data_IF_276346063727
#
_entry.id   IF_276346063727
#
_cell.length_a   1.000
_cell.length_b   1.000
_cell.length_c   1.000
_cell.angle_alpha   90.00
_cell.angle_beta   90.00
_cell.angle_gamma   90.00
#
_symmetry.space_group_name_H-M   'P 1'
#
loop_
_entity.id
_entity.type
_entity.pdbx_description
1 polymer ?
#
# COMPACT_ATOMS: atom_id res chain seq x y z
N UNK A 1 16.30 62.91 41.39
CA UNK A 1 15.61 61.41 42.57
C UNK A 1 15.28 60.30 41.48
N UNK A 2 15.97 59.70 41.20
CA UNK A 2 16.44 58.45 41.01
C UNK A 2 14.94 57.04 42.00
N UNK A 3 14.33 56.47 41.25
CA UNK A 3 13.58 55.86 42.04
C UNK A 3 14.07 54.20 40.93
N UNK A 4 14.76 53.26 41.41
CA UNK A 4 14.71 52.07 40.08
C UNK A 4 13.96 51.43 40.10
N UNK A 5 13.54 50.68 38.90
CA UNK A 5 12.88 49.16 38.85
C UNK A 5 13.45 48.24 38.10
N UNK A 6 14.49 47.42 38.62
CA UNK A 6 14.73 46.59 38.13
C UNK A 6 14.16 45.65 37.51
N UNK A 7 14.21 45.25 36.20
CA UNK A 7 13.43 44.17 35.59
C UNK A 7 14.48 43.39 34.81
N UNK A 8 15.23 42.88 35.60
CA UNK A 8 16.27 41.54 35.32
C UNK A 8 14.97 40.37 34.98
N UNK A 9 15.06 40.42 33.81
CA UNK A 9 13.85 38.52 33.39
C UNK A 9 14.83 38.20 32.31
N UNK A 10 16.17 37.57 31.89
CA UNK A 10 16.68 36.56 31.07
C UNK A 10 15.64 36.37 30.06
N UNK A 11 16.97 36.56 28.88
CA UNK A 11 16.56 35.80 27.41
C UNK A 11 16.55 34.59 27.82
N UNK A 12 15.08 33.98 27.22
CA UNK A 12 15.15 32.47 27.06
C UNK A 12 14.78 32.53 25.78
N UNK A 13 15.77 31.89 25.04
CA UNK A 13 15.99 31.53 23.56
C UNK A 13 15.64 30.10 23.48
N UNK A 14 14.37 29.34 24.11
CA UNK A 14 14.34 27.88 23.91
C UNK A 14 12.62 27.69 23.97
N UNK A 15 12.47 26.82 23.04
CA UNK A 15 10.93 26.27 22.68
C UNK A 15 10.24 26.88 21.53
N UNK A 16 11.05 26.83 20.51
CA UNK A 16 11.25 25.51 19.85
C UNK A 16 10.23 24.36 19.87
N UNK A 17 9.25 24.05 18.92
CA UNK A 17 8.70 22.79 18.26
C UNK A 17 7.82 22.12 19.37
N UNK A 18 6.56 22.80 18.99
CA UNK A 18 5.36 21.95 19.55
C UNK A 18 4.12 22.51 19.27
N UNK A 19 4.26 22.81 18.00
CA UNK A 19 3.09 23.25 17.28
C UNK A 19 3.34 22.86 15.45
N UNK A 20 3.96 21.82 14.90
CA UNK A 20 3.83 21.82 13.46
C UNK A 20 3.80 20.05 13.69
N UNK A 21 2.90 19.22 14.28
CA UNK A 21 2.02 17.95 13.64
C UNK A 21 0.57 17.96 13.27
N UNK A 22 0.17 19.15 12.52
CA UNK A 22 -1.71 18.57 12.50
C UNK A 22 -2.03 19.56 11.14
N UNK A 23 -1.03 20.22 10.86
CA UNK A 23 -1.59 20.57 9.28
C UNK A 23 -0.54 20.50 7.96
N UNK A 24 -0.28 19.42 7.25
CA UNK A 24 0.09 18.63 6.80
C UNK A 24 -0.38 17.40 6.04
N UNK A 25 -1.61 17.15 6.35
CA UNK A 25 -2.08 16.26 5.69
C UNK A 25 -2.30 16.27 4.75
N UNK A 26 -1.29 16.02 3.50
CA UNK A 26 -1.43 15.88 2.42
C UNK A 26 -2.58 14.66 2.62
N UNK A 27 -3.65 14.17 1.75
CA UNK A 27 -4.79 13.25 1.85
C UNK A 27 -4.06 12.16 1.37
N UNK A 28 -3.34 11.46 2.35
CA UNK A 28 -3.04 9.96 1.99
C UNK A 28 -4.28 9.39 1.58
N UNK A 29 -4.45 8.92 0.55
CA UNK A 29 -5.10 7.43 -0.34
C UNK A 29 -4.98 6.33 0.81
N UNK A 30 -5.95 5.81 1.17
CA UNK A 30 -5.56 4.17 2.16
C UNK A 30 -6.25 3.21 1.25
N UNK A 31 -6.33 1.93 1.54
CA UNK A 31 -6.55 0.97 0.99
C UNK A 31 -8.14 0.03 1.44
N UNK A 32 -8.77 0.13 0.85
CA UNK A 32 -9.82 0.06 1.38
C UNK A 32 -9.89 -1.45 1.92
N UNK A 33 -9.05 -2.73 1.73
CA UNK A 33 -9.14 -3.80 2.59
C UNK A 33 -7.94 -4.03 3.39
N UNK A 34 -6.92 -3.23 3.34
CA UNK A 34 -5.89 -3.38 4.20
C UNK A 34 -5.58 -1.86 4.99
N UNK A 35 -6.35 -1.08 5.10
CA UNK A 35 -6.22 0.53 5.16
C UNK A 35 -4.28 1.15 5.34
N UNK A 36 -3.69 0.46 4.49
CA UNK A 36 -2.66 0.99 4.64
C UNK A 36 -2.36 2.29 3.75
N UNK A 37 -1.84 2.91 3.85
CA UNK A 37 -1.29 3.95 3.13
C UNK A 37 -0.97 3.22 1.71
N UNK A 38 -1.66 3.83 0.18
CA UNK A 38 -1.59 4.07 -1.09
C UNK A 38 0.11 4.77 -1.56
N UNK A 39 0.46 4.19 -2.60
CA UNK A 39 1.48 4.36 -3.19
C UNK A 39 0.81 5.41 -4.40
N UNK A 40 1.73 7.02 -4.49
CA UNK A 40 1.06 8.12 -5.42
C UNK A 40 0.47 7.11 -6.82
N UNK A 41 0.90 6.20 -7.84
CA UNK A 41 0.16 5.85 -8.69
C UNK A 41 -0.27 4.27 -8.77
N UNK A 42 0.76 3.48 -8.02
CA UNK A 42 0.39 1.77 -7.62
C UNK A 42 -0.40 1.58 -6.88
N UNK A 43 -2.03 1.78 -7.10
CA UNK A 43 -2.66 1.45 -6.46
C UNK A 43 -4.14 1.47 -8.09
N UNK A 44 -5.47 -0.02 -7.27
CA UNK A 44 -6.18 0.46 -8.66
C UNK A 44 -7.63 0.74 -8.07
N UNK A 45 -8.03 1.48 -8.76
CA UNK A 45 -9.09 2.33 -8.11
C UNK A 45 -10.33 2.16 -9.12
N UNK A 46 -11.40 1.94 -8.27
CA UNK A 46 -12.62 1.61 -8.77
C UNK A 46 -13.10 3.28 -9.66
N UNK A 47 -13.91 3.32 -11.02
CA UNK A 47 -14.01 4.17 -11.75
C UNK A 47 -15.66 4.81 -10.93
N UNK A 48 -16.26 3.48 -10.61
CA UNK A 48 -18.07 4.51 -10.18
C UNK A 48 -17.74 4.69 -8.73
N UNK A 49 -16.84 3.98 -7.81
CA UNK A 49 -16.88 4.60 -6.43
C UNK A 49 -15.20 5.08 -6.41
N UNK A 50 -15.35 6.41 -5.59
CA UNK A 50 -13.82 6.70 -5.54
C UNK A 50 -13.34 6.37 -4.13
N UNK A 51 -14.13 5.11 -2.99
CA UNK A 51 -13.76 4.75 -1.85
C UNK A 51 -13.10 3.35 -1.78
N UNK A 52 -13.61 2.82 -3.20
CA UNK A 52 -13.27 1.50 -3.73
C UNK A 52 -11.46 1.93 -4.03
N UNK A 53 -10.73 1.51 -3.33
CA UNK A 53 -9.24 1.65 -4.10
C UNK A 53 -8.30 0.78 -3.29
N UNK A 54 -7.80 0.07 -3.76
CA UNK A 54 -6.96 -1.51 -3.43
C UNK A 54 -5.65 -0.92 -4.05
N UNK A 55 -4.80 -1.66 -2.74
CA UNK A 55 -3.40 -1.65 -3.48
C UNK A 55 -2.67 -2.67 -4.28
N UNK A 56 -2.09 -2.74 -5.03
CA UNK A 56 -1.52 -3.89 -5.89
C UNK A 56 -1.76 -5.59 -5.58
N UNK A 57 -0.95 -5.18 -3.74
CA UNK A 57 -1.13 -6.63 -2.98
C UNK A 57 -2.09 -6.56 -2.88
N UNK A 58 -3.14 -6.21 -2.23
CA UNK A 58 -4.81 -6.69 -2.30
C UNK A 58 -5.39 -7.05 -3.55
N UNK A 59 -5.16 -6.23 -4.32
CA UNK A 59 -5.55 -6.51 -5.58
C UNK A 59 -5.17 -7.65 -6.79
N UNK A 60 -4.32 -7.84 -6.37
CA UNK A 60 -3.05 -9.55 -6.53
C UNK A 60 -3.66 -10.28 -6.22
N UNK A 61 -4.16 -10.27 -4.75
CA UNK A 61 -4.39 -11.83 -3.93
C UNK A 61 -6.07 -11.96 -4.00
N UNK A 62 -6.82 -11.07 -4.37
CA UNK A 62 -8.19 -10.96 -5.08
C UNK A 62 -8.11 -11.54 -6.42
N UNK A 63 -7.68 -11.19 -7.78
CA UNK A 63 -7.73 -11.71 -8.72
C UNK A 63 -6.93 -13.14 -9.16
N UNK A 64 -5.95 -13.81 -8.00
CA UNK A 64 -5.32 -14.89 -7.99
C UNK A 64 -6.38 -15.71 -7.46
N UNK A 65 -7.30 -15.53 -6.52
CA UNK A 65 -8.13 -16.64 -6.23
C UNK A 65 -9.70 -16.82 -7.31
N UNK A 66 -9.50 -15.87 -8.18
CA UNK A 66 -10.25 -15.71 -9.02
C UNK A 66 -9.92 -16.53 -10.56
N UNK A 67 -8.41 -16.69 -10.75
CA UNK A 67 -8.03 -17.01 -11.77
C UNK A 67 -8.78 -18.32 -12.34
N UNK A 68 -8.95 -18.02 -14.23
CA UNK A 68 -10.06 -18.92 -14.55
C UNK A 68 -11.25 -18.19 -14.87
N UNK A 69 -11.99 -17.44 -13.68
CA UNK A 69 -13.07 -17.23 -14.40
C UNK A 69 -13.23 -15.86 -15.62
N UNK A 70 -14.43 -15.67 -15.95
CA UNK A 70 -14.60 -15.29 -17.24
C UNK A 70 -13.75 -13.45 -17.68
N UNK A 71 -14.81 -12.89 -16.17
CA UNK A 71 -14.19 -11.65 -15.79
C UNK A 71 -14.60 -11.42 -14.64
N UNK A 72 -13.67 -10.55 -13.99
CA UNK A 72 -13.19 -10.26 -12.46
C UNK A 72 -13.65 -8.73 -12.41
N UNK A 73 -14.62 -8.80 -11.48
CA UNK A 73 -15.40 -7.35 -11.09
C UNK A 73 -14.46 -6.37 -10.25
N UNK A 74 -14.93 -4.98 -9.64
CA UNK A 74 -14.59 -4.80 -8.42
C UNK A 74 -14.48 -5.55 -7.04
N UNK A 75 -12.85 -5.23 -6.71
CA UNK A 75 -12.63 -6.27 -5.66
C UNK A 75 -13.69 -5.43 -4.51
N UNK A 76 -14.08 -4.65 -4.70
CA UNK A 76 -15.76 -4.73 -3.05
C UNK A 76 -16.32 -5.71 -2.94
N UNK A 77 -16.30 -7.27 -3.92
CA UNK A 77 -17.29 -7.41 -4.17
C UNK A 77 -18.40 -7.36 -5.25
N UNK A 78 -18.55 -5.99 -5.24
CA UNK A 78 -19.95 -5.52 -6.11
C UNK A 78 -19.39 -5.25 -7.06
N UNK A 79 -20.38 -5.55 -8.60
CA UNK A 79 -20.95 -5.14 -9.65
C UNK A 79 -21.24 -3.99 -10.45
N UNK A 80 -20.01 -2.76 -9.70
CA UNK A 80 -19.93 -1.27 -10.20
C UNK A 80 -20.23 -1.27 -11.55
N UNK A 81 -20.94 -0.24 -11.80
CA UNK A 81 -21.23 0.69 -13.44
C UNK A 81 -19.98 1.18 -13.96
N UNK A 82 -19.58 0.86 -15.21
CA UNK A 82 -18.06 1.65 -15.75
C UNK A 82 -19.04 2.85 -16.06
N UNK A 83 -17.86 3.89 -15.67
CA UNK A 83 -18.61 5.48 -15.73
C UNK A 83 -18.79 5.56 -16.90
N UNK A 84 -20.60 6.16 -16.95
CA UNK A 84 -21.15 6.85 -18.38
C UNK A 84 -21.91 5.44 -19.01
N UNK A 85 -22.27 4.40 -18.22
CA UNK A 85 -22.90 3.28 -18.81
C UNK A 85 -23.92 2.85 -17.45
N UNK A 86 -25.24 2.64 -17.52
CA UNK A 86 -25.73 2.23 -15.89
C UNK A 86 -25.85 1.07 -16.08
N UNK A 87 -25.45 0.15 -17.44
CA UNK A 87 -26.01 -0.77 -17.43
C UNK A 87 -24.63 -2.32 -17.43
N UNK A 88 -23.50 -1.64 -17.94
CA UNK A 88 -22.04 -2.53 -17.80
C UNK A 88 -21.26 -2.24 -16.96
N UNK A 89 -21.13 -3.76 -15.88
CA UNK A 89 -20.34 -3.60 -15.18
C UNK A 89 -18.86 -3.51 -15.17
N UNK A 90 -18.25 -2.67 -14.65
CA UNK A 90 -16.45 -2.59 -14.36
C UNK A 90 -15.82 -3.88 -14.36
N UNK A 91 -15.46 -4.37 -14.93
CA UNK A 91 -14.30 -5.83 -14.88
C UNK A 91 -12.71 -5.39 -15.60
N UNK A 92 -11.91 -6.32 -14.73
CA UNK A 92 -10.08 -6.30 -15.33
C UNK A 92 -10.33 -6.43 -16.68
N UNK A 93 -9.46 -5.75 -16.85
CA UNK A 93 -9.02 -6.14 -18.84
C UNK A 93 -7.79 -7.37 -18.63
N UNK A 94 -7.99 -8.34 -19.64
CA UNK A 94 -6.66 -9.57 -19.27
C UNK A 94 -5.45 -9.01 -18.98
N UNK A 95 -4.85 -8.02 -20.00
CA UNK A 95 -3.49 -7.18 -19.85
C UNK A 95 -3.58 -6.93 -17.93
N UNK A 96 -4.34 -5.98 -18.17
CA UNK A 96 -4.53 -5.35 -16.30
C UNK A 96 -4.21 -6.81 -15.45
N UNK A 97 -4.77 -7.75 -15.21
CA UNK A 97 -4.93 -9.55 -14.63
C UNK A 97 -3.32 -9.79 -14.86
N UNK A 98 -2.87 -9.78 -15.79
CA UNK A 98 -1.93 -10.45 -16.16
C UNK A 98 -0.08 -9.45 -15.66
N UNK A 99 -0.56 -8.24 -15.83
CA UNK A 99 0.30 -7.12 -14.97
C UNK A 99 0.11 -7.35 -13.95
N UNK A 100 -0.63 -7.72 -13.42
CA UNK A 100 -0.90 -7.40 -11.55
C UNK A 100 -0.74 -8.88 -10.80
N UNK A 101 -0.63 -9.99 -11.57
CA UNK A 101 -0.27 -11.36 -11.29
C UNK A 101 0.86 -11.56 -11.55
N UNK A 102 1.89 -10.27 -12.28
CA UNK A 102 3.81 -10.66 -12.98
C UNK A 102 3.87 -10.03 -11.79
N UNK A 103 3.31 -8.53 -10.58
CA UNK A 103 4.24 -7.85 -10.03
C UNK A 103 4.70 -8.52 -8.93
N UNK A 104 5.91 -8.66 -8.58
CA UNK A 104 6.34 -9.11 -7.85
C UNK A 104 5.98 -8.73 -6.19
N UNK A 105 5.20 -9.43 -5.34
CA UNK A 105 4.92 -9.24 -4.17
C UNK A 105 6.65 -9.37 -3.48
N UNK A 106 6.65 -8.35 -2.50
CA UNK A 106 7.79 -8.21 -1.53
C UNK A 106 6.93 -9.29 -0.99
N UNK A 107 8.38 -10.67 -0.94
CA UNK A 107 8.03 -11.75 0.19
C UNK A 107 8.05 -11.55 1.73
N UNK A 108 7.50 -11.77 2.74
CA UNK A 108 7.51 -11.84 4.26
C UNK A 108 9.51 -12.25 3.79
N UNK A 109 10.08 -11.60 4.67
CA UNK A 109 11.38 -12.45 4.53
C UNK A 109 11.46 -14.18 5.89
N UNK A 110 11.23 -14.61 5.01
CA UNK A 110 11.16 -16.13 5.90
C UNK A 110 13.07 -15.92 5.84
N UNK A 111 13.47 -15.99 7.32
CA UNK A 111 14.46 -15.99 7.67
C UNK A 111 14.68 -17.77 8.10
N UNK A 112 14.96 -18.44 6.91
CA UNK A 112 15.18 -19.76 7.42
C UNK A 112 16.89 -19.85 7.35
N UNK A 113 17.35 -19.84 8.38
CA UNK A 113 18.64 -20.50 8.62
C UNK A 113 18.63 -21.76 8.48
N UNK A 114 18.94 -22.80 7.58
CA UNK A 114 18.98 -23.89 7.42
C UNK A 114 20.73 -24.82 6.81
N UNK A 115 21.33 -25.24 7.83
CA UNK A 115 22.80 -25.65 7.12
C UNK A 115 22.84 -26.43 6.16
N UNK A 116 23.79 -26.13 5.25
CA UNK A 116 24.36 -26.85 4.25
C UNK A 116 24.95 -28.18 5.26
N UNK A 117 23.72 -29.53 4.81
CA UNK A 117 24.85 -30.76 4.85
C UNK A 117 25.21 -31.05 3.67
N UNK A 118 26.83 -30.71 3.18
CA UNK A 118 27.39 -31.40 1.65
C UNK A 118 27.44 -32.96 2.10
N UNK A 119 26.79 -33.16 1.60
CA UNK A 119 26.94 -35.03 1.15
C UNK A 119 27.75 -35.41 0.02
N UNK A 120 29.06 -35.51 0.52
CA UNK A 120 29.61 -35.59 -0.99
C UNK A 120 29.48 -37.17 -0.88
N UNK A 121 28.82 -37.48 -2.20
CA UNK A 121 28.97 -38.51 -3.03
C UNK A 121 30.34 -39.03 -3.48
N UNK A 122 30.71 -39.96 -2.65
CA UNK A 122 32.05 -41.04 -3.28
C UNK A 122 31.35 -41.93 -4.57
N UNK A 123 31.83 -41.76 -5.56
CA UNK A 123 31.59 -42.39 -6.97
C UNK A 123 32.48 -43.55 -6.89
N UNK A 124 31.89 -44.57 -7.27
CA UNK A 124 32.97 -45.95 -7.33
C UNK A 124 33.17 -45.82 -8.85
N UNK A 125 34.88 -46.42 -8.83
CA UNK A 125 35.62 -47.24 -10.07
C UNK A 125 36.84 -47.79 -9.97
N UNK A 126 37.26 -48.41 -9.87
CA UNK A 126 37.69 -49.70 -10.85
C UNK A 126 39.57 -49.56 -9.47
#
# INVERSE_FOLDING_TARGET
>A
MNKYRLSKRLRTHQQVNEAMSTSMSLLILQCSDCHQALEDTHFVQCPSMSEHRYCFLCCKNFIKKRTGEKEIYCPSGLKCPLVGSTNVPWAFMRTEIDTILSTRSPSPAKTTNSPSTLTIKQETEI
#
